data_IF_186727071164
#
_entry.id   IF_186727071164
#
_cell.length_a   1.000
_cell.length_b   1.000
_cell.length_c   1.000
_cell.angle_alpha   90.00
_cell.angle_beta   90.00
_cell.angle_gamma   90.00
#
_symmetry.space_group_name_H-M   'P 1'
#
loop_
_entity.id
_entity.type
_entity.pdbx_description
1 polymer ?
#
# COMPACT_ATOMS: atom_id res chain seq x y z
N UNK A 1 10.87 -3.44 1.49
CA UNK A 1 10.61 -4.66 2.46
C UNK A 1 12.18 -5.12 3.24
N UNK A 2 12.81 -5.74 2.46
CA UNK A 2 14.14 -6.30 3.22
C UNK A 2 14.81 -5.34 4.12
N UNK A 3 14.90 -4.04 3.69
CA UNK A 3 15.80 -3.11 4.67
C UNK A 3 15.07 -2.59 6.04
N UNK A 4 13.64 -2.14 5.77
CA UNK A 4 13.10 -2.37 7.13
C UNK A 4 13.01 -4.04 7.79
N UNK A 5 13.19 -4.98 7.38
CA UNK A 5 12.86 -6.11 8.33
C UNK A 5 13.93 -6.33 9.23
N UNK A 6 15.50 -5.52 8.98
CA UNK A 6 17.08 -5.77 9.46
C UNK A 6 15.97 -5.11 10.36
N UNK A 7 15.40 -4.20 10.83
CA UNK A 7 15.04 -3.16 11.96
C UNK A 7 13.96 -3.68 12.23
N UNK A 8 13.28 -4.55 11.94
CA UNK A 8 12.33 -5.23 13.02
C UNK A 8 10.70 -5.39 12.47
N UNK A 9 10.76 -4.26 11.33
CA UNK A 9 9.46 -3.76 10.89
C UNK A 9 9.26 -4.41 9.71
N UNK A 10 7.87 -5.31 10.00
CA UNK A 10 7.56 -6.43 8.95
C UNK A 10 6.13 -5.39 8.21
N UNK A 11 6.48 -5.13 6.70
CA UNK A 11 5.68 -4.40 5.84
C UNK A 11 4.99 -5.68 4.74
N UNK A 12 3.35 -5.61 5.21
CA UNK A 12 2.79 -5.78 4.36
C UNK A 12 2.86 -5.61 2.04
N UNK A 13 3.19 -6.21 1.22
CA UNK A 13 3.52 -5.19 -0.03
C UNK A 13 2.85 -5.25 -0.75
N UNK A 14 1.60 -4.76 -0.97
CA UNK A 14 0.22 -5.14 -1.48
C UNK A 14 0.78 -4.53 -3.62
N UNK A 15 0.39 -5.03 -4.47
CA UNK A 15 0.66 -4.68 -5.49
C UNK A 15 -1.12 -4.56 -6.29
N UNK A 16 -1.51 -3.44 -6.34
CA UNK A 16 -2.55 -2.45 -6.83
C UNK A 16 -2.85 -3.56 -8.22
N UNK A 17 -2.19 -4.08 -9.16
CA UNK A 17 -2.45 -4.91 -10.43
C UNK A 17 -3.49 -3.96 -11.50
N UNK A 18 -4.64 -3.68 -10.42
CA UNK A 18 -5.76 -3.13 -11.15
C UNK A 18 -5.86 -1.54 -10.56
N UNK A 19 -5.82 -0.65 -11.41
CA UNK A 19 -6.25 0.74 -10.92
C UNK A 19 -7.68 1.03 -10.69
N UNK A 20 -8.44 0.21 -11.95
CA UNK A 20 -9.88 0.71 -11.88
C UNK A 20 -10.49 -0.50 -12.47
N UNK A 21 -11.51 -1.13 -11.72
CA UNK A 21 -11.74 -0.72 -10.55
C UNK A 21 -10.60 -0.83 -9.10
N UNK A 22 -10.93 -0.38 -8.45
CA UNK A 22 -9.79 -0.49 -7.24
C UNK A 22 -9.94 -1.54 -6.29
N UNK A 23 -9.26 -2.85 -6.26
CA UNK A 23 -9.26 -3.54 -5.26
C UNK A 23 -9.12 -3.14 -4.02
N UNK A 24 -9.70 -2.36 -3.13
CA UNK A 24 -10.11 -1.88 -2.20
C UNK A 24 -10.37 -3.01 -0.97
N UNK A 25 -11.12 -4.08 -1.44
CA UNK A 25 -11.24 -5.26 -0.24
C UNK A 25 -9.67 -5.75 0.49
N UNK A 26 -9.03 -5.91 -0.41
CA UNK A 26 -7.11 -6.64 -0.47
C UNK A 26 -6.97 -5.54 1.09
N UNK A 27 -6.31 -4.14 0.29
CA UNK A 27 -6.00 -2.85 0.96
C UNK A 27 -6.79 -3.21 2.19
N UNK A 28 -7.88 -2.57 2.48
CA UNK A 28 -8.63 -2.83 3.75
C UNK A 28 -8.61 -3.76 4.64
N UNK A 29 -8.55 -5.15 3.94
CA UNK A 29 -8.28 -5.72 5.16
C UNK A 29 -6.46 -5.89 5.95
N UNK A 30 -5.80 -5.54 5.03
CA UNK A 30 -4.26 -5.18 5.06
C UNK A 30 -4.08 -3.66 5.83
N UNK A 31 -4.94 -3.22 5.93
CA UNK A 31 -4.80 -2.00 7.05
C UNK A 31 -5.30 -2.27 8.49
N UNK A 32 -6.85 -3.49 8.15
CA UNK A 32 -7.27 -3.59 9.61
C UNK A 32 -5.84 -4.20 10.40
N UNK A 33 -5.73 -5.42 10.02
CA UNK A 33 -4.41 -6.20 10.21
C UNK A 33 -3.24 -5.03 10.68
N UNK A 34 -2.47 -4.60 10.22
CA UNK A 34 -0.95 -3.36 9.97
C UNK A 34 -1.28 -2.60 10.97
N UNK A 35 -2.69 -1.71 11.33
CA UNK A 35 -3.25 -0.35 11.15
C UNK A 35 -2.28 0.82 10.42
N UNK A 36 -1.60 0.60 9.75
CA UNK A 36 -0.75 1.64 9.03
C UNK A 36 -0.68 1.33 7.31
N UNK A 37 -0.73 2.36 6.61
CA UNK A 37 -0.93 2.03 5.49
C UNK A 37 0.18 3.49 4.96
N UNK A 38 0.84 3.13 3.52
CA UNK A 38 1.40 3.90 2.71
C UNK A 38 0.97 3.78 1.40
N UNK A 39 0.98 4.56 0.30
CA UNK A 39 1.11 4.41 -0.67
C UNK A 39 2.37 4.84 -1.54
N UNK A 40 2.12 3.78 -2.92
CA UNK A 40 4.24 4.50 -3.73
C UNK A 40 3.10 4.31 -4.65
N UNK A 41 3.33 6.12 -5.62
CA UNK A 41 3.43 5.85 -6.92
C UNK A 41 4.26 6.71 -7.30
N UNK A 42 4.25 6.84 -8.84
CA UNK A 42 5.07 7.64 -9.84
C UNK A 42 4.34 8.94 -10.47
N UNK A 43 3.15 9.13 -10.42
CA UNK A 43 2.29 10.11 -10.64
C UNK A 43 2.71 11.54 -10.57
N UNK A 44 1.72 12.38 -10.32
CA UNK A 44 1.89 13.29 -9.91
C UNK A 44 1.01 13.15 -8.60
N UNK A 45 1.92 13.85 -7.23
CA UNK A 45 1.14 13.79 -5.78
C UNK A 45 -0.41 14.16 -5.80
N UNK A 46 -1.02 14.96 -6.44
CA UNK A 46 -2.07 15.39 -6.38
C UNK A 46 -2.74 15.18 -7.67
N UNK A 47 -4.16 14.80 -7.18
CA UNK A 47 -5.22 13.79 -7.99
C UNK A 47 -4.34 12.44 -8.59
N UNK A 48 -3.64 11.78 -7.53
CA UNK A 48 -2.75 10.93 -8.11
C UNK A 48 -4.06 9.72 -7.58
N UNK A 49 -3.17 8.26 -7.91
CA UNK A 49 -4.56 6.86 -7.41
C UNK A 49 -4.35 7.08 -5.77
N UNK A 50 -2.63 7.77 -5.05
CA UNK A 50 -3.16 7.54 -3.82
C UNK A 50 -3.90 8.67 -2.46
N UNK A 51 -4.16 9.71 -3.43
CA UNK A 51 -4.99 10.26 -3.00
C UNK A 51 -6.13 10.41 -2.39
#
# INVERSE_FOLDING_TARGET
AEELAKEGISCEVINLRTIKPLDRDTIVKSVIKTSRLVTVEDGFPQSGIGA
#
